data_IF_891119010318
#
_entry.id   IF_891119010318
#
_cell.length_a   1.000
_cell.length_b   1.000
_cell.length_c   1.000
_cell.angle_alpha   90.00
_cell.angle_beta   90.00
_cell.angle_gamma   90.00
#
_symmetry.space_group_name_H-M   'P 1'
#
loop_
_entity.id
_entity.type
_entity.pdbx_description
1 polymer ?
#
# COMPACT_ATOMS: atom_id res chain seq x y z
N UNK A 1 18.43 7.65 -7.90
CA UNK A 1 17.85 6.65 -7.08
C UNK A 1 16.23 6.55 -7.15
N UNK A 2 15.73 5.27 -7.17
CA UNK A 2 14.30 5.34 -7.53
C UNK A 2 13.51 6.53 -6.53
N UNK A 3 12.40 7.29 -6.99
CA UNK A 3 11.50 7.92 -6.33
C UNK A 3 10.29 6.90 -5.85
N UNK A 4 9.65 7.26 -5.04
CA UNK A 4 7.75 7.01 -5.15
C UNK A 4 7.24 8.66 -4.72
N UNK A 5 6.47 8.54 -5.82
CA UNK A 5 5.15 9.50 -6.04
C UNK A 5 3.76 8.76 -6.09
N UNK A 6 3.53 9.31 -4.31
CA UNK A 6 2.32 9.40 -3.91
C UNK A 6 1.14 10.34 -4.68
N UNK A 7 0.14 10.17 -5.27
CA UNK A 7 -1.07 10.88 -5.70
C UNK A 7 -1.56 11.08 -4.52
N UNK A 8 -2.61 12.84 -4.78
CA UNK A 8 -3.25 13.03 -3.71
C UNK A 8 -4.32 12.57 -2.88
N UNK A 9 -4.52 12.09 -1.81
CA UNK A 9 -4.94 11.45 -1.02
C UNK A 9 -5.56 12.44 -0.21
N UNK A 10 -6.63 12.22 0.12
CA UNK A 10 -8.14 12.81 1.05
C UNK A 10 -7.63 13.09 2.40
N UNK A 11 -6.79 12.27 3.15
CA UNK A 11 -6.95 12.13 4.54
C UNK A 11 -5.56 11.87 4.89
N UNK A 12 -4.83 10.70 4.59
CA UNK A 12 -3.59 10.35 4.29
C UNK A 12 -1.95 11.75 3.77
N UNK A 13 -2.48 11.83 2.54
CA UNK A 13 -1.56 12.80 2.01
C UNK A 13 -2.26 13.64 0.92
N UNK A 14 -2.89 15.06 1.58
CA UNK A 14 -3.55 16.09 0.64
C UNK A 14 -3.38 16.21 -0.73
N UNK A 15 -2.32 16.83 -0.69
CA UNK A 15 -1.20 17.53 -1.66
C UNK A 15 -0.35 16.14 -2.51
N UNK A 16 -0.27 15.19 -2.30
CA UNK A 16 0.56 14.29 -3.09
C UNK A 16 2.16 14.50 -2.61
N UNK A 17 2.94 13.96 -2.77
CA UNK A 17 4.42 13.73 -2.53
C UNK A 17 5.09 12.88 -3.59
N UNK A 18 6.01 13.33 -3.21
CA UNK A 18 7.14 12.61 -4.25
C UNK A 18 8.84 12.33 -3.29
N UNK A 19 9.28 11.53 -3.38
CA UNK A 19 10.68 11.27 -2.51
C UNK A 19 10.96 10.18 -2.91
N UNK A 20 12.19 10.09 -2.42
CA UNK A 20 13.29 9.00 -2.82
C UNK A 20 13.21 7.99 -2.28
N UNK A 21 12.81 6.51 -2.83
CA UNK A 21 12.87 5.52 -2.42
C UNK A 21 13.89 4.30 -1.87
N UNK A 22 13.86 4.15 -0.24
CA UNK A 22 15.04 3.12 -0.26
C UNK A 22 14.54 2.14 -0.82
N UNK A 23 16.14 1.12 -2.01
CA UNK A 23 15.36 0.10 -2.61
C UNK A 23 16.06 -1.34 -1.11
N UNK A 24 14.78 -1.82 -1.60
CA UNK A 24 14.57 -3.28 -0.81
C UNK A 24 13.97 -3.28 0.54
N UNK A 25 13.44 -1.81 0.58
CA UNK A 25 12.43 -1.54 1.46
C UNK A 25 11.04 -1.89 1.14
N UNK A 26 9.82 -2.20 2.04
CA UNK A 26 8.65 -2.18 1.50
C UNK A 26 8.49 -0.78 0.91
N UNK A 27 6.62 -0.36 0.30
CA UNK A 27 6.31 0.82 0.07
C UNK A 27 5.65 1.20 1.19
N UNK A 28 5.18 0.55 2.10
CA UNK A 28 4.79 0.82 3.64
C UNK A 28 5.71 1.39 4.48
N UNK A 29 6.89 0.89 4.67
CA UNK A 29 8.22 1.51 5.29
C UNK A 29 8.90 2.74 5.01
N UNK A 30 8.21 2.78 3.59
CA UNK A 30 8.74 4.29 2.61
C UNK A 30 8.02 5.54 2.76
N UNK A 31 6.71 4.72 2.81
CA UNK A 31 5.52 5.99 3.49
C UNK A 31 5.56 6.42 4.30
N UNK A 32 5.93 5.59 5.56
CA UNK A 32 5.79 5.50 6.87
C UNK A 32 6.95 6.76 7.67
N UNK A 33 8.09 6.29 6.60
CA UNK A 33 9.13 7.26 6.73
C UNK A 33 9.57 8.60 5.96
N UNK A 34 8.32 9.18 5.47
CA UNK A 34 8.15 10.55 4.85
C UNK A 34 6.58 10.89 5.18
N UNK A 35 6.60 10.53 6.79
CA UNK A 35 5.41 11.03 6.85
C UNK A 35 3.79 11.31 6.78
N UNK A 36 3.64 9.77 5.86
CA UNK A 36 2.69 8.99 5.18
C UNK A 36 2.52 8.25 6.26
N UNK A 37 0.96 8.37 6.80
CA UNK A 37 0.30 7.60 7.69
C UNK A 37 -0.41 6.22 7.47
N UNK A 38 0.31 5.64 6.56
CA UNK A 38 -0.23 4.42 5.92
C UNK A 38 -0.83 3.35 6.65
N UNK A 39 -1.88 3.22 6.69
CA UNK A 39 -2.88 2.20 7.78
C UNK A 39 -2.07 0.86 7.81
N UNK A 40 -1.42 0.11 8.97
CA UNK A 40 -0.57 -1.04 9.29
C UNK A 40 -1.45 -2.00 10.12
N UNK A 41 -2.89 -2.30 10.05
CA UNK A 41 -3.31 -2.74 11.45
C UNK A 41 -2.76 -4.38 11.97
N UNK A 42 -1.83 -4.63 10.72
CA UNK A 42 -1.42 -6.16 11.03
C UNK A 42 -0.09 -6.14 11.67
N UNK A 43 0.46 -4.81 11.68
CA UNK A 43 2.01 -4.59 11.71
C UNK A 43 3.14 -5.17 10.71
N UNK A 44 2.43 -5.18 9.38
CA UNK A 44 2.95 -5.11 8.58
C UNK A 44 3.21 -6.67 7.97
N UNK A 45 2.61 -7.58 8.71
CA UNK A 45 2.33 -8.82 8.75
C UNK A 45 1.65 -9.57 7.69
N UNK A 46 1.25 -9.32 6.77
CA UNK A 46 -0.15 -9.68 5.63
C UNK A 46 -0.93 -10.73 6.34
N UNK A 47 -1.33 -9.95 6.78
CA UNK A 47 -2.30 -10.58 7.77
C UNK A 47 -4.08 -8.95 7.56
N UNK A 48 -3.94 -8.29 6.87
CA UNK A 48 -4.99 -7.60 6.84
C UNK A 48 -4.87 -6.33 5.65
N UNK A 49 -5.75 -6.00 4.89
CA UNK A 49 -6.28 -5.24 3.95
C UNK A 49 -5.45 -3.79 4.43
N UNK A 50 -5.81 -3.50 5.27
CA UNK A 50 -5.59 -1.76 5.60
C UNK A 50 -4.27 -1.05 5.01
N UNK A 51 -3.32 -1.37 4.65
CA UNK A 51 -2.26 -1.22 3.72
C UNK A 51 -2.29 -1.02 2.54
N UNK A 52 -3.31 -1.58 1.90
CA UNK A 52 -3.68 -1.79 0.15
C UNK A 52 -3.47 -0.18 -0.11
N UNK A 53 -2.22 -0.57 -1.43
CA UNK A 53 -2.30 0.63 -2.44
C UNK A 53 -2.75 0.18 -4.11
N UNK A 54 -2.67 1.24 -5.22
CA UNK A 54 -2.65 0.69 -6.67
C UNK A 54 -1.58 1.52 -7.00
N UNK A 55 -0.58 0.57 -7.45
CA UNK A 55 0.46 0.78 -8.18
C UNK A 55 0.15 1.27 -9.76
N UNK A 56 0.07 2.39 -10.00
CA UNK A 56 -0.13 3.28 -11.11
C UNK A 56 0.76 2.94 -12.64
N UNK A 57 2.05 3.10 -12.06
CA UNK A 57 3.33 3.21 -12.15
C UNK A 57 4.60 2.00 -11.95
N UNK A 58 5.70 1.15 -12.35
CA UNK A 58 6.00 1.15 -12.23
C UNK A 58 6.35 -0.68 -11.13
N UNK A 59 5.07 -1.28 -11.49
CA UNK A 59 4.78 -2.19 -11.14
C UNK A 59 4.80 -3.60 -11.30
N UNK A 60 5.52 -3.73 -12.38
CA UNK A 60 6.01 -4.76 -13.14
C UNK A 60 7.65 -5.13 -12.49
N UNK A 61 8.16 -3.55 -11.68
CA UNK A 61 9.56 -3.98 -10.88
C UNK A 61 9.60 -4.27 -9.99
N UNK A 62 8.19 -4.83 -8.83
CA UNK A 62 8.31 -4.73 -7.74
C UNK A 62 8.51 -6.17 -7.61
N UNK A 63 8.56 -7.04 -6.53
CA UNK A 63 8.62 -8.27 -6.51
C UNK A 63 7.18 -8.84 -6.86
N UNK A 64 7.10 -10.23 -6.97
CA UNK A 64 6.29 -10.87 -6.83
C UNK A 64 5.02 -10.96 -5.83
N UNK A 65 3.84 -10.70 -5.75
CA UNK A 65 2.80 -11.19 -4.90
C UNK A 65 2.41 -12.75 -4.78
N UNK A 66 2.84 -13.03 -3.11
CA UNK A 66 2.32 -14.15 -2.53
C UNK A 66 0.93 -14.33 -2.67
N UNK A 67 0.66 -15.63 -2.48
CA UNK A 67 -0.96 -16.41 -2.24
C UNK A 67 -1.28 -15.52 -1.46
N UNK A 68 -0.57 -16.01 -0.52
CA UNK A 68 -1.74 -14.86 0.61
C UNK A 68 -1.87 -13.59 0.45
N UNK A 69 -1.15 -12.81 -0.09
CA UNK A 69 -1.35 -11.38 -0.15
C UNK A 69 -2.80 -11.32 -1.24
N UNK A 70 -2.50 -12.07 -2.17
CA UNK A 70 -3.82 -12.18 -3.27
C UNK A 70 -5.05 -12.40 -2.68
N UNK A 71 -5.06 -13.65 -1.66
CA UNK A 71 -6.14 -14.02 -1.30
C UNK A 71 -6.53 -12.95 0.29
N UNK A 72 -6.17 -11.90 0.59
CA UNK A 72 -6.32 -10.88 1.20
C UNK A 72 -6.75 -9.48 0.47
N UNK A 73 -5.90 -9.28 -0.98
CA UNK A 73 -6.43 -8.24 -1.59
C UNK A 73 -8.14 -8.36 -2.34
N UNK A 74 -8.27 -9.93 -2.28
CA UNK A 74 -9.78 -10.31 -2.97
C UNK A 74 -11.18 -9.40 -1.59
N UNK A 75 -10.26 -9.44 -0.74
CA UNK A 75 -11.19 -8.61 0.38
C UNK A 75 -11.03 -6.99 0.51
N UNK A 76 -9.98 -6.82 -0.08
CA UNK A 76 -9.88 -4.86 0.01
C UNK A 76 -10.96 -4.23 -0.48
N UNK A 77 -10.91 -2.97 -0.34
CA UNK A 77 -11.93 -2.13 -1.00
C UNK A 77 -11.13 -1.50 -2.45
N UNK A 78 -12.02 -1.47 -3.40
CA UNK A 78 -11.50 -1.31 -4.54
C UNK A 78 -10.52 -2.07 -5.12
N UNK A 79 -10.29 -3.10 -5.02
CA UNK A 79 -9.32 -3.68 -6.09
C UNK A 79 -9.67 -3.71 -7.46
N UNK A 80 -7.83 -3.30 -7.70
CA UNK A 80 -8.10 -3.06 -8.90
C UNK A 80 -6.40 -4.39 -9.73
N UNK A 81 -6.68 -4.41 -10.96
CA UNK A 81 -4.90 -5.39 -11.33
C UNK A 81 -3.97 -4.90 -11.01
N UNK A 82 -3.71 -3.80 -10.63
CA UNK A 82 -2.33 -3.41 -9.90
C UNK A 82 -2.65 -2.82 -8.69
N UNK A 83 -3.09 -3.59 -7.54
CA UNK A 83 -3.39 -3.36 -6.40
C UNK A 83 -2.14 -4.35 -5.60
N UNK A 84 -1.14 -3.80 -4.56
CA UNK A 84 -0.29 -4.42 -3.77
C UNK A 84 -1.06 -4.46 -2.28
N UNK A 85 -0.50 -5.00 -1.39
CA UNK A 85 -0.63 -4.81 -0.23
C UNK A 85 1.15 -3.84 0.18
N UNK A 86 0.46 -2.50 0.49
CA UNK A 86 2.24 -1.83 0.46
C UNK A 86 3.16 -2.16 1.40
N UNK A 87 2.59 -3.52 2.02
CA UNK A 87 3.92 -3.39 3.24
C UNK A 87 4.71 -4.94 2.44
N UNK A 88 4.00 -5.74 1.45
CA UNK A 88 4.30 -6.80 0.78
C UNK A 88 5.07 -6.32 -0.62
N UNK A 89 4.92 -4.89 -0.77
CA UNK A 89 5.35 -4.56 -1.90
C UNK A 89 6.74 -3.94 -1.75
N UNK A 90 8.02 -4.74 -1.62
CA UNK A 90 9.27 -4.69 -2.39
C UNK A 90 9.64 -3.51 -3.17
N UNK A 91 10.67 -2.33 -2.89
CA UNK A 91 10.65 -1.08 -4.18
C UNK A 91 12.31 -1.75 -4.57
N UNK A 92 12.32 -1.36 -5.77
CA UNK A 92 13.71 -1.92 -6.80
C UNK A 92 14.52 -0.40 -6.98
N UNK A 93 14.50 -0.42 -8.41
CA UNK A 93 15.40 0.33 -8.80
C UNK A 93 14.34 1.72 -9.54
N UNK A 94 13.24 1.31 -9.84
CA UNK A 94 12.88 2.10 -11.09
C UNK A 94 11.44 2.80 -10.57
N UNK A 95 11.11 4.04 -10.96
CA UNK A 95 10.21 4.95 -9.90
C UNK A 95 9.03 4.47 -9.76
N UNK A 96 8.58 4.32 -8.90
CA UNK A 96 6.83 4.21 -8.42
C UNK A 96 6.19 5.13 -8.32
N UNK A 97 4.74 5.36 -9.11
CA UNK A 97 3.23 6.18 -8.89
C UNK A 97 2.34 5.57 -8.25
N UNK A 98 2.02 5.66 -7.05
CA UNK A 98 1.25 4.60 -5.63
C UNK A 98 0.25 5.79 -5.79
N UNK A 99 -1.26 4.84 -5.67
CA UNK A 99 -2.09 5.26 -5.42
C UNK A 99 -2.68 5.52 -3.57
N UNK A 100 -3.06 5.63 -3.15
CA UNK A 100 -3.46 5.27 -1.69
C UNK A 100 -5.19 4.97 -2.17
N UNK A 101 -5.83 3.97 -1.91
CA UNK A 101 -7.46 3.95 -2.04
C UNK A 101 -8.19 4.81 -1.27
N UNK A 102 -9.82 5.40 -1.62
CA UNK A 102 -9.99 7.02 -0.64
C UNK A 102 -10.42 5.54 0.53
N UNK A 103 -10.94 4.71 0.80
CA UNK A 103 -11.39 3.95 2.08
C UNK A 103 -10.43 2.74 2.00
N UNK A 104 -10.19 2.14 3.46
CA UNK A 104 -9.77 0.72 3.78
C UNK A 104 -10.54 -0.36 4.37
N UNK A 105 -10.62 -1.17 4.52
CA UNK A 105 -11.38 -1.78 5.44
C UNK A 105 -10.51 -2.27 6.47
N UNK A 106 -10.90 -2.16 8.12
CA UNK A 106 -10.13 -2.94 9.20
C UNK A 106 -11.44 -3.35 9.68
N UNK A 107 -10.90 -4.57 9.68
CA UNK A 107 -11.84 -5.78 10.58
C UNK A 107 -11.09 -5.59 11.44
N UNK A 108 -10.51 -5.18 12.08
CA UNK A 108 -10.41 -5.26 13.51
C UNK A 108 -10.90 -4.06 14.70
N UNK A 109 -11.10 -3.05 13.69
CA UNK A 109 -11.85 -1.59 14.15
C UNK A 109 -12.96 -1.71 13.86
N UNK A 110 -13.56 -2.35 12.45
CA UNK A 110 -15.02 -2.37 12.10
C UNK A 110 -16.10 -3.14 12.81
N UNK A 111 -15.64 -4.38 14.03
CA UNK A 111 -16.02 -5.19 14.88
C UNK A 111 -16.70 -6.50 13.84
N UNK A 112 -16.76 -7.41 14.10
CA UNK A 112 -17.92 -8.34 13.96
C UNK A 112 -19.46 -7.99 14.68
N UNK A 113 -20.18 -7.48 13.91
CA UNK A 113 -21.55 -7.36 13.69
C UNK A 113 -22.61 -8.73 14.17
N UNK A 114 -22.18 -9.53 15.27
CA UNK A 114 -23.02 -10.37 15.52
C UNK A 114 -24.78 -9.94 15.37
N UNK A 115 -25.48 -9.52 14.33
CA UNK A 115 -26.82 -10.23 14.00
C UNK A 115 -27.18 -11.24 14.80
#
# INVERSE_FOLDING_TARGET
MAQIIVLPHVELCPEGAAFEAKKGESICQNLLDNDIDMDHACDQVCACTTCHVVVREGYATLNEAAEDEDDLLDKAWGLEPKSRLSCQAIVGETDLVVEIPKYSINMAKEGHHKD
#
